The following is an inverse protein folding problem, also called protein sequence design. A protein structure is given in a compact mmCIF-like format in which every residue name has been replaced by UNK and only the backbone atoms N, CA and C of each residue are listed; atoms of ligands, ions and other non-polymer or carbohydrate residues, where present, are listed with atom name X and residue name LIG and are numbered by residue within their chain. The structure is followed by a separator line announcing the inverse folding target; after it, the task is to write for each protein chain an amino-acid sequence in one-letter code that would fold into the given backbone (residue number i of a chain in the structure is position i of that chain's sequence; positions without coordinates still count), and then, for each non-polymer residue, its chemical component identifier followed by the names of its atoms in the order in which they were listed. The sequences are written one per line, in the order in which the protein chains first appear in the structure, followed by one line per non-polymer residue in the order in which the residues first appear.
data_IF_848704559106
#
_entry.id   IF_848704559106
#
_cell.length_a   1.000
_cell.length_b   1.000
_cell.length_c   1.000
_cell.angle_alpha   90.00
_cell.angle_beta   90.00
_cell.angle_gamma   90.00
#
_symmetry.space_group_name_H-M   'P 1'
#
loop_
_entity.id
_entity.type
_entity.pdbx_description
1 polymer ?
#
# COMPACT_ATOMS: atom_id res chain seq x y z
N UNK A 1 5.50 0.91 -8.37
CA UNK A 1 6.59 1.47 -8.36
C UNK A 1 7.52 2.11 -9.36
N UNK A 2 7.84 1.33 -10.32
CA UNK A 2 8.17 1.53 -11.69
C UNK A 2 7.24 2.54 -12.26
N UNK A 3 6.36 2.49 -12.58
CA UNK A 3 5.38 3.37 -13.31
C UNK A 3 4.93 4.87 -12.33
N UNK A 4 5.19 4.79 -11.19
CA UNK A 4 5.32 6.18 -10.59
C UNK A 4 6.17 6.45 -11.01
N UNK A 5 7.56 6.55 -10.62
CA UNK A 5 9.11 6.66 -11.34
C UNK A 5 8.72 7.22 -12.63
N UNK A 6 8.61 6.28 -13.59
CA UNK A 6 8.26 7.09 -14.60
C UNK A 6 7.17 8.05 -15.01
N UNK A 7 6.07 8.13 -14.10
CA UNK A 7 5.80 9.61 -14.47
C UNK A 7 5.78 10.82 -13.93
N UNK A 8 6.94 10.60 -12.82
CA UNK A 8 6.93 11.70 -12.02
C UNK A 8 8.43 12.05 -12.60
N UNK A 9 8.90 11.23 -13.60
CA UNK A 9 10.18 11.41 -14.51
C UNK A 9 10.19 12.71 -15.88
N UNK A 10 8.47 12.01 -16.17
CA UNK A 10 8.12 12.52 -17.53
C UNK A 10 7.18 13.70 -17.43
N UNK A 11 7.25 14.06 -16.09
CA UNK A 11 6.42 15.45 -16.04
C UNK A 11 6.93 16.45 -15.66
N UNK A 12 6.46 17.30 -17.42
CA UNK A 12 6.99 18.81 -17.84
C UNK A 12 7.61 19.59 -16.66
N UNK A 13 6.87 19.55 -15.62
CA UNK A 13 6.88 20.91 -14.54
C UNK A 13 7.25 20.24 -13.61
N UNK A 14 8.04 19.35 -13.45
CA UNK A 14 9.06 18.64 -12.30
C UNK A 14 10.00 18.16 -12.32
N UNK A 15 11.41 18.96 -11.38
CA UNK A 15 13.04 18.31 -11.71
C UNK A 15 13.15 17.45 -10.42
N UNK A 16 12.58 16.27 -11.06
CA UNK A 16 12.92 14.85 -10.41
C UNK A 16 14.49 14.08 -9.86
N UNK A 17 15.23 15.20 -10.00
CA UNK A 17 16.42 14.91 -9.15
C UNK A 17 17.10 16.02 -8.67
N UNK A 18 16.08 17.55 -8.24
CA UNK A 18 16.50 18.44 -7.56
C UNK A 18 15.21 18.65 -6.46
N UNK A 19 14.31 18.12 -6.77
CA UNK A 19 13.00 18.77 -6.28
C UNK A 19 12.74 17.65 -4.94
N UNK A 20 12.01 17.62 -4.15
CA UNK A 20 11.84 16.74 -2.58
C UNK A 20 9.97 15.94 -3.88
N UNK A 21 10.21 14.72 -3.36
CA UNK A 21 8.63 14.51 -3.06
C UNK A 21 8.49 13.53 -1.70
N UNK A 22 7.16 13.93 -1.40
CA UNK A 22 6.91 13.22 -0.86
C UNK A 22 5.64 12.11 -1.45
N UNK A 23 6.41 10.42 -0.83
CA UNK A 23 5.21 9.16 -1.35
C UNK A 23 5.01 8.93 -0.18
N UNK A 24 3.17 8.90 -0.59
CA UNK A 24 2.70 7.89 0.33
C UNK A 24 2.26 6.92 -0.33
N UNK A 25 2.68 5.75 0.91
CA UNK A 25 2.15 4.62 0.37
C UNK A 25 0.83 3.50 1.41
N UNK A 26 -0.08 3.59 0.96
CA UNK A 26 -1.41 3.08 1.46
C UNK A 26 -1.82 1.72 0.54
N UNK A 27 -1.12 0.55 0.80
CA UNK A 27 -1.37 -0.68 0.08
C UNK A 27 -1.62 -1.72 1.00
N UNK A 28 -2.07 -2.95 0.59
CA UNK A 28 -2.03 -4.26 1.44
C UNK A 28 -3.38 -5.00 1.84
N UNK A 29 -4.32 -3.55 1.60
CA UNK A 29 -5.95 -4.46 2.47
C UNK A 29 -5.90 -5.79 1.17
N UNK A 30 -5.89 -5.61 0.38
CA UNK A 30 -6.02 -6.68 -0.96
C UNK A 30 -5.38 -8.20 -0.30
N UNK A 31 -4.40 -7.67 0.32
CA UNK A 31 -3.30 -8.73 0.86
C UNK A 31 -3.86 -9.35 2.40
N UNK A 32 -4.46 -8.93 2.83
CA UNK A 32 -5.20 -8.93 4.34
C UNK A 32 -6.58 -9.93 3.90
N UNK A 33 -7.50 -9.23 2.94
CA UNK A 33 -8.39 -10.10 2.29
C UNK A 33 -8.24 -11.21 1.52
N UNK A 34 -6.90 -12.04 1.09
CA UNK A 34 -6.49 -12.63 0.48
C UNK A 34 -5.61 -13.69 1.24
N UNK A 35 -4.72 -13.16 2.29
CA UNK A 35 -4.20 -14.17 3.54
C UNK A 35 -4.59 -15.25 3.92
N UNK A 36 -5.91 -15.88 4.48
CA UNK A 36 -6.59 -16.41 3.93
C UNK A 36 -6.50 -17.97 3.49
N UNK A 37 -6.70 -16.64 2.09
CA UNK A 37 -6.84 -18.11 1.05
C UNK A 37 -5.02 -18.34 0.19
N UNK A 38 -4.43 -18.20 0.88
CA UNK A 38 -3.02 -18.32 0.67
C UNK A 38 -1.64 -17.47 1.04
N UNK A 39 -1.48 -17.77 2.30
CA UNK A 39 -0.66 -17.13 3.00
C UNK A 39 0.72 -17.08 2.64
N UNK A 40 1.71 -17.99 1.55
CA UNK A 40 2.43 -17.78 0.88
C UNK A 40 2.94 -16.41 0.17
N UNK A 41 1.31 -16.66 -0.74
CA UNK A 41 1.40 -15.16 -1.59
C UNK A 41 0.97 -13.74 -1.19
N UNK A 42 0.06 -13.54 -0.41
CA UNK A 42 -0.46 -12.76 0.49
C UNK A 42 -0.18 -12.93 2.10
N UNK A 43 0.42 -13.60 2.62
CA UNK A 43 0.60 -13.23 3.85
C UNK A 43 2.11 -11.81 4.38
N UNK A 44 2.11 -12.26 5.99
CA UNK A 44 2.76 -10.72 5.51
C UNK A 44 4.61 -10.95 5.19
N UNK A 45 5.25 -12.09 5.43
CA UNK A 45 6.15 -12.25 4.45
C UNK A 45 6.21 -11.78 3.42
N UNK A 46 5.63 -12.50 2.52
CA UNK A 46 5.45 -11.81 0.95
C UNK A 46 5.28 -10.30 0.76
N UNK A 47 3.87 -9.66 1.52
CA UNK A 47 3.45 -8.16 1.62
C UNK A 47 5.09 -7.26 2.01
N UNK A 48 5.96 -7.78 2.98
CA UNK A 48 7.09 -6.90 3.94
C UNK A 48 8.02 -7.25 2.19
N UNK A 49 8.27 -8.48 1.95
CA UNK A 49 8.84 -8.69 0.87
C UNK A 49 8.89 -7.76 -0.36
N UNK A 50 7.51 -7.55 -0.93
CA UNK A 50 6.85 -6.75 -2.03
C UNK A 50 7.42 -5.10 -1.63
N UNK A 51 6.76 -5.21 -0.22
CA UNK A 51 6.96 -3.54 0.33
C UNK A 51 8.53 -3.15 -0.13
N UNK A 52 9.64 -3.85 0.62
CA UNK A 52 10.99 -3.46 0.98
C UNK A 52 11.69 -3.23 -1.10
N UNK A 53 10.83 -4.48 -1.74
CA UNK A 53 11.44 -4.27 -3.35
C UNK A 53 10.84 -2.69 -3.91
N UNK A 54 9.86 -2.53 -3.49
CA UNK A 54 8.98 -1.28 -3.89
C UNK A 54 10.07 -0.04 -3.48
N UNK A 55 9.93 0.02 -2.30
CA UNK A 55 11.24 0.95 -1.44
C UNK A 55 12.38 1.26 -1.68
N UNK A 56 13.02 -0.27 -1.98
CA UNK A 56 14.27 0.07 -2.74
C UNK A 56 14.52 0.71 -3.97
N UNK A 57 13.45 0.24 -4.77
CA UNK A 57 13.70 0.82 -6.20
C UNK A 57 13.39 2.42 -6.31
N UNK A 58 12.33 2.72 -5.60
CA UNK A 58 11.82 4.24 -5.20
C UNK A 58 13.49 4.73 -5.02
N UNK A 59 13.97 4.84 -3.80
CA UNK A 59 15.24 4.67 -2.96
C UNK A 59 16.58 5.10 -4.64
N UNK A 60 16.35 3.47 -5.39
CA UNK A 60 17.62 3.71 -5.97
C UNK A 60 17.32 4.50 -7.33
N UNK A 61 15.70 5.21 -7.66
CA UNK A 61 15.40 5.64 -8.93
C UNK A 61 15.06 6.86 -8.70
N UNK A 62 14.38 7.75 -6.98
CA UNK A 62 13.84 9.05 -7.16
C UNK A 62 14.81 9.22 -6.36
N UNK A 63 15.86 10.00 -6.17
CA UNK A 63 16.37 11.01 -5.23
C UNK A 63 15.89 12.26 -4.66
N UNK A 64 16.24 12.56 -2.93
CA UNK A 64 15.28 13.39 -2.25
C UNK A 64 13.85 13.17 -2.40
N UNK A 65 13.76 11.60 -1.70
CA UNK A 65 12.04 10.95 -1.53
C UNK A 65 12.11 10.94 -0.12
N UNK A 66 11.00 11.85 0.62
CA UNK A 66 10.48 10.73 2.04
C UNK A 66 9.09 10.05 1.20
N UNK A 67 9.46 8.90 2.18
CA UNK A 67 8.57 7.87 1.83
C UNK A 67 7.57 7.67 3.53
N UNK A 68 6.46 7.83 3.33
CA UNK A 68 5.30 7.77 4.37
C UNK A 68 5.08 6.44 4.00
N UNK A 69 4.90 5.88 5.04
CA UNK A 69 4.26 3.91 4.80
C UNK A 69 2.92 4.11 6.18
N UNK A 70 1.94 4.34 5.06
CA UNK A 70 0.52 3.87 5.98
C UNK A 70 0.09 2.72 6.29
N UNK A 71 -0.12 1.63 7.19
CA UNK A 71 -0.60 0.35 7.36
C UNK A 71 -2.04 0.12 7.13
N UNK A 72 -2.28 -0.29 6.50
CA UNK A 72 -3.53 -1.15 5.97
C UNK A 72 -4.68 -0.54 6.81
N UNK A 73 -5.94 -0.42 6.58
CA UNK A 73 -6.77 -0.18 7.92
C UNK A 73 -7.29 -1.03 8.32
N UNK A 74 -7.39 -1.34 10.00
CA UNK A 74 -7.89 -1.98 10.64
C UNK A 74 -9.01 -2.52 10.35
N UNK A 75 -9.71 -3.20 9.99
CA UNK A 75 -11.15 -3.43 9.06
C UNK A 75 -11.95 -3.73 10.45
N UNK A 76 -11.99 -4.21 11.83
CA UNK A 76 -12.62 -4.32 12.76
C UNK A 76 -13.34 -3.06 13.02
N UNK A 77 -12.44 -1.77 12.77
CA UNK A 77 -12.94 -0.73 13.28
C UNK A 77 -14.21 -0.37 11.94
N UNK A 78 -14.13 -0.42 11.05
CA UNK A 78 -15.03 -0.16 10.05
C UNK A 78 -16.40 -0.70 10.48
N UNK A 79 -16.39 -2.18 11.11
CA UNK A 79 -17.54 -3.31 11.63
C UNK A 79 -18.50 -2.51 12.98
N UNK A 80 -17.49 -1.79 13.54
CA UNK A 80 -18.44 -0.72 14.59
C UNK A 80 -19.16 0.47 14.28
N UNK A 81 -18.77 1.02 13.16
CA UNK A 81 -19.61 1.67 12.25
C UNK A 81 -20.84 1.37 12.05
N UNK A 82 -20.76 0.21 11.56
CA UNK A 82 -22.17 -0.59 10.72
C UNK A 82 -22.47 -1.43 11.79
N UNK A 83 -22.99 -1.23 12.63
CA UNK A 83 -23.35 -2.77 13.84
C UNK A 83 -24.77 -3.33 13.40
N UNK A 84 -25.49 -2.49 12.52
CA UNK A 84 -26.89 -3.00 12.49
C UNK A 84 -26.95 -3.08 10.95
N UNK A 85 -25.91 -3.38 9.98
CA UNK A 85 -25.60 -3.23 8.58
C UNK A 85 -26.22 -5.14 8.16
N UNK A 86 -27.22 -5.21 7.45
CA UNK A 86 -27.00 -6.61 7.79
C UNK A 86 -26.06 -7.41 6.55
N UNK A 87 -25.34 -6.92 5.97
CA UNK A 87 -24.07 -7.07 4.89
C UNK A 87 -22.83 -7.39 5.73
N UNK A 88 -22.63 -6.70 7.06
CA UNK A 88 -21.44 -7.01 7.72
C UNK A 88 -21.80 -7.58 8.67
N UNK A 89 -23.12 -8.24 9.36
CA UNK A 89 -23.30 -8.78 10.24
C UNK A 89 -23.21 -10.17 9.44
N UNK A 90 -23.61 -10.94 8.68
CA UNK A 90 -23.62 -11.71 7.34
C UNK A 90 -21.60 -12.29 7.20
N UNK A 91 -21.42 -11.11 6.88
CA UNK A 91 -19.87 -10.94 6.67
C UNK A 91 -18.94 -11.69 7.80
N UNK A 92 -19.11 -11.52 8.99
CA UNK A 92 -19.03 -11.46 10.50
C UNK A 92 -19.30 -13.25 10.64
N UNK A 93 -20.26 -13.88 9.86
CA UNK A 93 -20.66 -15.59 10.30
C UNK A 93 -19.68 -16.47 10.04
N UNK A 94 -18.81 -16.13 8.83
CA UNK A 94 -18.05 -16.74 7.84
C UNK A 94 -16.63 -16.85 8.37
#
# INVERSE_FOLDING_TARGET
AEELVSRIKAHPGVDSDKEWKLINIFVGSNDLCKACLNQTLYGAEQYSANLQKAIRYLKDNLPRTYVNLVPPFHVEVLLETQPDNPFCVDLQRH
#
